data_IF_857953622473
#
_entry.id   IF_857953622473
#
_cell.length_a   1.000
_cell.length_b   1.000
_cell.length_c   1.000
_cell.angle_alpha   90.00
_cell.angle_beta   90.00
_cell.angle_gamma   90.00
#
_symmetry.space_group_name_H-M   'P 1'
#
loop_
_entity.id
_entity.type
_entity.pdbx_description
1 polymer ?
#
# COMPACT_ATOMS: atom_id res chain seq x y z
N UNK A 1 -25.51 9.89 2.84
CA UNK A 1 -24.14 8.84 3.16
C UNK A 1 -24.42 7.59 3.64
N UNK A 2 -24.78 7.54 5.05
CA UNK A 2 -24.72 6.02 5.44
C UNK A 2 -25.65 5.41 4.99
N UNK A 3 -26.69 5.47 4.18
CA UNK A 3 -27.43 4.45 3.72
C UNK A 3 -26.36 3.61 2.31
N UNK A 4 -26.14 4.20 1.23
CA UNK A 4 -25.09 3.98 0.50
C UNK A 4 -24.44 2.74 0.96
N UNK A 5 -24.01 2.77 2.41
CA UNK A 5 -22.80 2.35 2.89
C UNK A 5 -23.34 1.06 2.89
N UNK A 6 -24.59 0.71 3.58
CA UNK A 6 -25.10 -0.58 3.94
C UNK A 6 -25.90 -1.22 2.77
N UNK A 7 -26.65 -0.23 2.01
CA UNK A 7 -27.49 -1.18 0.56
C UNK A 7 -26.93 -1.02 -0.49
N UNK A 8 -25.16 -0.26 -0.92
CA UNK A 8 -25.02 -0.59 -2.21
C UNK A 8 -25.83 1.03 -3.24
N UNK A 9 -25.47 0.80 -4.22
CA UNK A 9 -25.92 1.60 -5.42
C UNK A 9 -27.31 0.34 -5.80
N UNK A 10 -28.18 1.41 -6.60
CA UNK A 10 -29.06 0.45 -7.16
C UNK A 10 -28.32 -0.68 -8.16
N UNK A 11 -26.97 -0.60 -8.59
CA UNK A 11 -26.41 -1.66 -9.38
C UNK A 11 -25.86 -2.83 -8.95
N UNK A 12 -24.96 -2.29 -7.37
CA UNK A 12 -24.38 -3.30 -6.56
C UNK A 12 -23.86 -3.26 -5.38
N UNK A 13 -23.81 -4.05 -4.32
CA UNK A 13 -23.31 -3.67 -3.23
C UNK A 13 -21.75 -3.20 -3.48
N UNK A 14 -21.88 -2.21 -2.39
CA UNK A 14 -20.32 -1.59 -2.44
C UNK A 14 -19.77 -1.86 -0.99
N UNK A 15 -19.45 -2.89 -0.63
CA UNK A 15 -18.80 -3.29 0.79
C UNK A 15 -17.92 -2.34 1.33
N UNK A 16 -16.91 -1.71 -0.05
CA UNK A 16 -15.54 -0.93 0.16
C UNK A 16 -15.86 0.13 -0.67
N UNK A 17 -16.16 1.40 0.34
CA UNK A 17 -16.07 2.83 -0.68
C UNK A 17 -14.79 3.68 -0.24
N UNK A 18 -14.12 3.57 -1.67
CA UNK A 18 -13.13 4.66 -0.77
C UNK A 18 -14.00 6.48 -0.86
N UNK A 19 -13.92 6.87 -0.02
CA UNK A 19 -14.32 8.20 0.47
C UNK A 19 -13.94 9.03 -0.01
N UNK A 20 -12.69 8.67 0.14
CA UNK A 20 -11.34 9.96 -0.51
C UNK A 20 -10.24 9.68 -1.50
N UNK A 21 -10.44 10.12 -2.87
CA UNK A 21 -9.71 10.24 -3.80
C UNK A 21 -7.95 10.25 -3.23
N UNK A 22 -7.24 9.13 -3.58
CA UNK A 22 -5.58 9.57 -3.11
C UNK A 22 -5.19 10.88 -3.08
N UNK A 23 -5.52 11.23 -3.49
CA UNK A 23 -4.86 13.08 -4.18
C UNK A 23 -5.58 14.11 -3.09
N UNK A 24 -6.21 13.61 -2.31
CA UNK A 24 -6.27 14.64 -1.33
C UNK A 24 -5.14 15.62 -0.28
N UNK A 25 -4.91 16.49 0.16
CA UNK A 25 -4.24 17.14 0.99
C UNK A 25 -3.87 16.33 2.55
N UNK A 26 -2.62 15.85 2.58
CA UNK A 26 -2.51 14.40 3.94
C UNK A 26 -3.13 15.74 5.48
N UNK A 27 -2.97 16.76 5.42
CA UNK A 27 -3.72 17.48 6.61
C UNK A 27 -5.79 16.80 6.83
N UNK A 28 -5.57 16.45 5.74
CA UNK A 28 -7.18 16.46 5.68
C UNK A 28 -7.94 15.00 6.24
N UNK A 29 -6.96 14.11 6.04
CA UNK A 29 -7.10 12.79 6.40
C UNK A 29 -5.87 11.78 7.28
N UNK A 30 -6.55 11.01 8.04
CA UNK A 30 -5.68 9.93 8.35
C UNK A 30 -4.89 9.16 7.87
N UNK A 31 -5.67 8.76 6.74
CA UNK A 31 -5.32 7.45 5.59
C UNK A 31 -4.22 8.39 4.75
N UNK A 32 -4.60 9.61 4.44
CA UNK A 32 -3.30 9.92 3.36
C UNK A 32 -1.89 9.84 4.16
N UNK A 33 -2.50 9.85 5.67
CA UNK A 33 -1.14 10.41 6.22
C UNK A 33 -0.49 8.94 6.22
N UNK A 34 -1.18 7.79 6.41
CA UNK A 34 -0.96 6.75 6.87
C UNK A 34 0.14 6.54 5.21
N UNK A 35 -0.62 6.47 4.15
CA UNK A 35 -0.14 6.11 2.82
C UNK A 35 1.68 7.04 2.77
N UNK A 36 1.97 8.10 3.15
CA UNK A 36 2.72 8.69 2.90
C UNK A 36 3.57 8.30 3.57
N UNK A 37 3.50 8.05 4.95
CA UNK A 37 4.32 7.49 5.99
C UNK A 37 4.84 5.63 5.40
N UNK A 38 3.89 4.94 4.61
CA UNK A 38 4.56 3.73 3.70
C UNK A 38 5.23 4.04 2.09
N UNK A 39 4.65 4.79 1.70
CA UNK A 39 5.89 5.68 0.67
C UNK A 39 6.87 5.83 0.95
N UNK A 40 7.16 6.64 1.86
CA UNK A 40 8.29 7.17 2.65
C UNK A 40 9.01 5.89 3.00
N UNK A 41 8.74 5.03 4.30
CA UNK A 41 9.69 3.68 4.09
C UNK A 41 10.17 2.78 3.33
N UNK A 42 8.75 2.94 2.35
CA UNK A 42 9.30 2.16 0.95
C UNK A 42 10.71 2.65 0.08
N UNK A 43 10.70 3.80 0.22
CA UNK A 43 11.37 5.14 -0.61
C UNK A 43 12.66 5.03 0.07
N UNK A 44 13.11 4.80 1.18
CA UNK A 44 14.23 4.79 1.93
C UNK A 44 14.90 3.45 1.78
N UNK A 45 13.99 2.22 2.28
CA UNK A 45 14.13 1.27 1.84
C UNK A 45 15.19 0.89 0.73
N UNK A 46 14.49 1.68 -0.28
CA UNK A 46 14.89 0.99 -1.69
C UNK A 46 16.41 1.84 -2.10
N UNK A 47 16.13 3.07 -1.71
CA UNK A 47 17.18 4.23 -2.09
C UNK A 47 18.36 4.40 -1.03
N UNK A 48 18.21 4.24 0.07
CA UNK A 48 19.14 4.22 1.50
C UNK A 48 19.27 2.68 1.89
N UNK A 49 18.76 1.80 1.62
CA UNK A 49 18.91 0.49 2.25
C UNK A 49 18.38 0.52 3.64
N UNK A 50 17.51 1.48 4.57
CA UNK A 50 17.34 1.78 5.58
C UNK A 50 15.94 0.44 5.84
N UNK A 51 15.79 -0.21 6.63
CA UNK A 51 15.52 -1.41 7.40
C UNK A 51 13.92 -1.36 8.14
N UNK A 52 14.48 -0.29 9.33
CA UNK A 52 13.45 0.11 10.44
C UNK A 52 12.29 0.28 10.29
N UNK A 53 11.98 1.16 9.30
CA UNK A 53 10.44 1.61 8.90
C UNK A 53 9.79 0.44 8.21
N UNK A 54 10.74 0.11 6.95
CA UNK A 54 9.98 -1.10 5.98
C UNK A 54 9.40 -2.28 6.70
N UNK A 55 10.37 -2.76 8.06
CA UNK A 55 10.41 -3.70 8.63
C UNK A 55 9.04 -3.93 8.77
N UNK A 56 7.96 -2.64 9.18
CA UNK A 56 6.57 -2.83 9.91
C UNK A 56 5.51 -3.09 9.02
N UNK A 57 5.79 -2.71 7.83
CA UNK A 57 4.96 -2.67 7.12
C UNK A 57 4.70 -3.66 5.70
N UNK A 58 6.27 -4.48 5.42
CA UNK A 58 6.31 -5.44 4.77
C UNK A 58 5.70 -6.53 4.60
N UNK A 59 5.24 -7.08 6.10
CA UNK A 59 4.09 -7.88 6.04
C UNK A 59 2.90 -7.69 5.49
N UNK A 60 3.00 -6.33 5.94
CA UNK A 60 1.08 -6.23 5.14
C UNK A 60 1.47 -6.17 3.55
N UNK A 61 2.02 -6.70 2.46
CA UNK A 61 1.77 -6.40 1.36
C UNK A 61 1.08 -8.21 1.05
N UNK A 62 0.36 -8.20 0.09
CA UNK A 62 -0.39 -9.24 0.06
C UNK A 62 0.30 -10.66 -0.84
N UNK A 63 0.21 -11.12 -0.50
CA UNK A 63 0.56 -12.83 -1.13
C UNK A 63 -0.05 -13.33 -1.82
N UNK A 64 0.26 -13.91 -3.03
CA UNK A 64 0.08 -14.86 -4.23
C UNK A 64 0.70 -16.08 -4.60
N UNK A 65 0.22 -16.96 -4.20
CA UNK A 65 0.76 -18.61 -4.34
C UNK A 65 2.56 -18.51 -3.70
N UNK A 66 2.25 -18.01 -2.01
CA UNK A 66 3.33 -17.92 -1.34
C UNK A 66 4.20 -16.85 -1.96
N UNK A 67 3.94 -15.81 -3.33
CA UNK A 67 4.92 -14.36 -3.51
C UNK A 67 4.81 -13.28 -3.10
N UNK A 68 5.33 -12.58 -2.87
CA UNK A 68 4.68 -11.14 -2.65
C UNK A 68 4.09 -10.91 -3.88
N UNK A 69 3.27 -9.84 -3.75
CA UNK A 69 2.69 -9.10 -4.56
C UNK A 69 2.24 -7.35 -4.05
N UNK A 70 1.85 -6.75 -4.99
CA UNK A 70 1.40 -5.05 -4.58
C UNK A 70 2.86 -4.65 -4.54
N UNK A 71 4.24 -5.19 -4.14
CA UNK A 71 5.03 -4.09 -4.80
C UNK A 71 6.16 -5.05 -5.27
N UNK A 72 6.92 -3.78 -6.21
CA UNK A 72 8.15 -4.23 -7.25
C UNK A 72 9.13 -3.36 -7.27
N UNK A 73 10.49 -3.74 -7.33
CA UNK A 73 11.31 -3.31 -6.89
C UNK A 73 11.75 -3.00 -8.79
N UNK A 74 11.80 -2.04 -9.49
CA UNK A 74 12.21 -1.93 -10.99
C UNK A 74 13.63 -1.32 -11.03
N UNK A 75 14.63 -2.75 -11.09
CA UNK A 75 15.72 -2.53 -11.36
C UNK A 75 16.32 -3.64 -12.41
N UNK A 76 17.88 -3.68 -12.21
CA UNK A 76 18.45 -4.87 -13.13
C UNK A 76 18.00 -6.08 -12.73
N UNK A 77 19.04 -7.32 -13.34
CA UNK A 77 18.48 -8.51 -13.48
C UNK A 77 19.63 -9.07 -12.12
N UNK A 78 19.31 -9.36 -10.92
CA UNK A 78 20.11 -9.81 -10.03
C UNK A 78 20.02 -8.83 -8.52
N UNK A 79 19.04 -8.22 -8.86
CA UNK A 79 18.97 -7.53 -7.38
C UNK A 79 18.15 -8.47 -6.23
N UNK A 80 18.73 -8.55 -5.05
CA UNK A 80 18.97 -9.41 -3.95
C UNK A 80 18.57 -8.50 -2.61
N UNK A 81 17.27 -7.67 -2.95
CA UNK A 81 16.68 -7.05 -1.97
C UNK A 81 15.61 -8.26 -1.65
N UNK A 82 15.56 -7.32 -0.23
CA UNK A 82 13.64 -8.41 0.09
C UNK A 82 12.80 -8.54 -0.66
N UNK A 83 12.52 -7.60 -0.92
CA UNK A 83 11.14 -7.74 -2.27
C UNK A 83 11.82 -8.19 -3.51
N UNK A 84 12.53 -8.17 -4.07
CA UNK A 84 12.94 -9.08 -5.17
C UNK A 84 13.06 -10.08 -4.80
N UNK A 85 13.77 -11.21 -3.89
CA UNK A 85 13.74 -12.45 -3.17
C UNK A 85 12.15 -13.11 -2.97
N UNK A 86 11.65 -12.16 -3.09
CA UNK A 86 10.12 -12.63 -2.55
C UNK A 86 8.78 -12.34 -3.40
N UNK A 87 9.26 -11.81 -4.46
CA UNK A 87 8.59 -11.63 -5.92
C UNK A 87 8.65 -12.96 -6.41
#
# INVERSE_FOLDING_TARGET
MRRFHREGTLWAKIPRIIETPLFVDSSLTSMVQISDLCAYATRRYFEKGETRLFSKIVSRFDKKHGRMVGIRHFTSSGCTCLVCRRH
#
